data_IF_599458662085
#
_entry.id   IF_599458662085
#
_cell.length_a   1.000
_cell.length_b   1.000
_cell.length_c   1.000
_cell.angle_alpha   90.00
_cell.angle_beta   90.00
_cell.angle_gamma   90.00
#
_symmetry.space_group_name_H-M   'P 1'
#
loop_
_entity.id
_entity.type
_entity.pdbx_description
1 polymer ?
#
# COMPACT_ATOMS: atom_id res chain seq x y z
N UNK A 1 -39.15 -25.45 -3.06
CA UNK A 1 -37.58 -25.02 -1.99
C UNK A 1 -36.10 -25.57 -2.41
N UNK A 2 -36.00 -25.48 -3.28
CA UNK A 2 -34.54 -25.43 -3.67
C UNK A 2 -34.39 -24.44 -4.60
N UNK A 3 -33.91 -23.10 -3.40
CA UNK A 3 -32.48 -21.67 -3.78
C UNK A 3 -31.52 -22.78 -3.89
N UNK A 4 -30.92 -23.29 -5.43
CA UNK A 4 -29.37 -23.57 -5.37
C UNK A 4 -29.16 -22.50 -5.17
N UNK A 5 -28.22 -21.88 -4.04
CA UNK A 5 -27.23 -21.18 -3.43
C UNK A 5 -26.63 -21.43 -4.82
N UNK A 6 -26.31 -20.69 -5.41
CA UNK A 6 -24.91 -20.51 -6.99
C UNK A 6 -23.95 -19.78 -5.52
N UNK A 7 -23.41 -20.93 -5.53
CA UNK A 7 -22.03 -21.13 -4.78
C UNK A 7 -20.98 -20.37 -5.42
N UNK A 8 -21.47 -18.79 -5.87
CA UNK A 8 -20.30 -17.89 -6.60
C UNK A 8 -18.98 -18.63 -6.74
N UNK A 9 -18.42 -19.42 -7.39
CA UNK A 9 -17.28 -19.86 -7.31
C UNK A 9 -16.24 -18.67 -7.66
N UNK A 10 -15.04 -19.10 -7.13
CA UNK A 10 -13.74 -18.00 -7.07
C UNK A 10 -13.35 -18.16 -8.45
N UNK A 11 -13.34 -16.97 -9.40
CA UNK A 11 -12.74 -16.98 -10.55
C UNK A 11 -11.16 -17.42 -10.57
N UNK A 12 -11.40 -17.82 -11.59
CA UNK A 12 -9.71 -18.40 -11.80
C UNK A 12 -8.58 -17.60 -11.42
N UNK A 13 -7.78 -17.73 -10.66
CA UNK A 13 -6.34 -16.62 -10.12
C UNK A 13 -6.65 -16.17 -9.00
N UNK A 14 -7.50 -16.55 -8.40
CA UNK A 14 -8.08 -16.15 -6.80
C UNK A 14 -6.91 -16.48 -6.06
N UNK A 15 -7.05 -17.87 -6.31
CA UNK A 15 -5.87 -18.88 -4.94
C UNK A 15 -4.65 -18.12 -5.31
N UNK A 16 -3.95 -17.91 -6.58
CA UNK A 16 -2.53 -17.52 -6.87
C UNK A 16 -2.65 -15.89 -6.73
N UNK A 17 -3.42 -15.09 -6.79
CA UNK A 17 -3.53 -13.53 -6.35
C UNK A 17 -3.70 -13.12 -4.47
N UNK A 18 -4.19 -14.48 -3.77
CA UNK A 18 -4.65 -14.44 -2.32
C UNK A 18 -2.99 -14.88 -2.35
N UNK A 19 -2.33 -15.62 -2.64
CA UNK A 19 -0.86 -16.33 -2.16
C UNK A 19 0.27 -14.95 -2.58
N UNK A 20 -0.16 -14.66 -3.19
CA UNK A 20 0.35 -12.99 -3.89
C UNK A 20 0.28 -11.83 -2.84
N UNK A 21 -1.26 -12.10 -2.57
CA UNK A 21 -1.07 -10.39 -1.65
C UNK A 21 -0.61 -10.73 -0.01
N UNK A 22 -0.59 -11.80 0.42
CA UNK A 22 0.06 -12.68 1.62
C UNK A 22 1.48 -12.38 1.27
N UNK A 23 2.02 -12.80 0.12
CA UNK A 23 3.63 -12.84 -0.11
C UNK A 23 3.95 -11.25 -0.25
N UNK A 24 3.03 -10.16 -0.52
CA UNK A 24 3.46 -9.01 -0.68
C UNK A 24 3.28 -8.06 0.87
N UNK A 25 2.31 -9.09 1.80
CA UNK A 25 2.19 -8.25 2.81
C UNK A 25 3.80 -8.65 3.80
N UNK A 26 4.01 -9.90 3.57
CA UNK A 26 5.09 -10.28 4.17
C UNK A 26 6.64 -9.76 3.21
N UNK A 27 6.80 -9.24 2.41
CA UNK A 27 7.11 -8.35 1.24
C UNK A 27 7.99 -6.66 2.70
N UNK A 28 6.22 -6.09 2.28
CA UNK A 28 6.70 -5.29 3.10
C UNK A 28 6.87 -4.91 4.89
N UNK A 29 6.68 -6.25 5.50
CA UNK A 29 7.30 -6.29 6.76
C UNK A 29 8.55 -6.45 6.56
N UNK A 30 9.66 -7.16 5.55
CA UNK A 30 10.65 -7.77 5.34
C UNK A 30 11.43 -6.12 5.39
N UNK A 31 10.92 -5.24 4.00
CA UNK A 31 11.33 -4.01 3.44
C UNK A 31 11.49 -3.25 4.94
N UNK A 32 10.89 -2.97 5.76
CA UNK A 32 10.41 -1.67 7.13
C UNK A 32 11.51 -2.94 7.93
N UNK A 33 11.10 -4.24 8.24
CA UNK A 33 12.66 -4.69 8.95
C UNK A 33 14.30 -4.78 8.67
N UNK A 34 14.69 -4.77 7.08
CA UNK A 34 15.71 -3.98 6.28
C UNK A 34 15.92 -2.97 6.89
N UNK A 35 15.18 -1.90 6.59
CA UNK A 35 16.00 -0.65 7.05
C UNK A 35 15.50 -0.31 8.30
N UNK A 36 14.83 -0.64 9.62
CA UNK A 36 14.90 -0.04 10.98
C UNK A 36 16.08 -1.13 11.45
N UNK A 37 16.73 -2.16 10.98
CA UNK A 37 17.84 -2.54 11.16
C UNK A 37 19.23 -2.25 10.50
N UNK A 38 18.95 -1.41 10.26
CA UNK A 38 19.83 -0.39 9.15
C UNK A 38 20.61 -0.70 8.32
N UNK A 39 19.54 -2.11 7.42
CA UNK A 39 20.70 -3.02 6.72
C UNK A 39 20.56 -2.38 5.30
N UNK A 40 20.11 -1.24 4.74
CA UNK A 40 19.59 -1.19 3.50
C UNK A 40 20.74 -0.49 2.88
N UNK A 41 21.80 -0.83 3.18
CA UNK A 41 23.26 -1.07 2.43
C UNK A 41 24.08 -2.12 2.77
N UNK A 42 23.25 -2.86 2.86
CA UNK A 42 24.10 -3.95 3.91
C UNK A 42 24.74 -5.04 2.66
N UNK A 43 24.05 -4.85 1.30
CA UNK A 43 24.83 -5.53 0.20
C UNK A 43 25.42 -4.07 -0.75
N UNK A 44 26.55 -4.01 -0.93
CA UNK A 44 27.14 -2.33 -1.84
C UNK A 44 26.58 -2.53 -3.22
N UNK A 45 26.12 -3.84 -3.69
CA UNK A 45 25.48 -4.05 -5.37
C UNK A 45 24.28 -4.42 -5.35
N UNK A 46 24.12 -4.19 -6.60
CA UNK A 46 22.40 -5.18 -6.82
C UNK A 46 22.53 -5.88 -8.03
N UNK A 47 21.75 -7.02 -8.28
CA UNK A 47 20.75 -7.81 -7.27
C UNK A 47 21.54 -8.34 -6.79
N UNK A 48 23.21 -8.57 -6.75
CA UNK A 48 23.82 -9.69 -5.87
C UNK A 48 24.24 -8.66 -4.22
N UNK A 49 25.13 -9.29 -3.58
CA UNK A 49 26.02 -9.23 -2.25
C UNK A 49 27.14 -9.36 -2.46
N UNK A 50 27.97 -8.28 -2.47
CA UNK A 50 29.25 -8.30 -2.80
C UNK A 50 29.63 -8.82 -4.12
N UNK A 51 28.99 -8.92 -5.03
CA UNK A 51 29.01 -9.59 -6.60
C UNK A 51 28.75 -11.02 -6.23
N UNK A 52 28.46 -11.67 -5.16
CA UNK A 52 27.79 -12.40 -5.16
C UNK A 52 25.98 -13.01 -5.05
N UNK A 53 25.28 -14.21 -5.80
CA UNK A 53 24.13 -14.10 -5.91
C UNK A 53 23.45 -14.27 -4.27
N UNK A 54 24.30 -14.58 -3.37
CA UNK A 54 24.18 -14.92 -1.81
C UNK A 54 25.37 -14.08 -1.18
N UNK A 55 24.70 -13.68 0.14
CA UNK A 55 25.71 -13.13 1.05
C UNK A 55 26.84 -14.28 1.41
N UNK A 56 28.52 -13.87 0.88
CA UNK A 56 29.21 -14.56 1.07
C UNK A 56 29.71 -15.00 2.45
N UNK A 57 30.13 -16.14 2.81
CA UNK A 57 30.16 -17.13 4.15
C UNK A 57 31.45 -17.36 4.29
N UNK A 58 31.97 -17.90 3.19
CA UNK A 58 33.12 -18.68 3.04
C UNK A 58 34.52 -17.64 2.90
N UNK A 59 35.49 -18.18 3.69
CA UNK A 59 36.64 -17.38 4.15
C UNK A 59 37.54 -16.36 2.57
N UNK A 60 37.34 -17.53 1.38
CA UNK A 60 37.66 -17.23 0.09
C UNK A 60 36.62 -16.46 -0.48
N UNK A 61 35.12 -16.40 -0.13
CA UNK A 61 34.71 -15.15 -0.84
C UNK A 61 33.96 -14.21 0.37
N UNK A 62 34.59 -14.38 0.92
CA UNK A 62 34.86 -12.90 2.30
C UNK A 62 36.19 -12.36 1.91
N UNK A 63 37.28 -12.65 1.53
CA UNK A 63 38.65 -12.03 1.00
C UNK A 63 38.34 -11.58 -0.72
N UNK A 64 37.62 -12.32 -1.25
CA UNK A 64 37.24 -11.77 -2.43
C UNK A 64 36.31 -10.74 -2.39
N UNK A 65 35.15 -10.71 -1.76
CA UNK A 65 34.68 -9.37 -1.80
C UNK A 65 35.23 -8.34 -0.54
N UNK A 66 35.60 -8.03 0.12
CA UNK A 66 36.55 -7.13 0.81
C UNK A 66 37.76 -6.76 -0.51
N UNK A 67 38.31 -7.41 -1.34
CA UNK A 67 38.73 -7.05 -2.34
C UNK A 67 38.06 -6.17 -3.66
N UNK A 68 36.91 -6.90 -3.89
CA UNK A 68 36.29 -5.94 -4.81
C UNK A 68 35.30 -5.18 -4.70
N UNK A 69 34.75 -4.69 -3.14
CA UNK A 69 34.46 -3.57 -2.15
C UNK A 69 35.41 -3.06 -0.84
N UNK A 70 36.58 -2.47 -1.00
CA UNK A 70 37.23 -2.14 -0.20
C UNK A 70 36.75 -1.01 0.64
N UNK A 71 35.61 -0.50 0.31
CA UNK A 71 35.19 0.96 0.70
C UNK A 71 33.66 0.61 1.88
N UNK A 72 33.44 -0.98 1.45
CA UNK A 72 32.29 -1.11 2.18
C UNK A 72 32.25 -2.41 2.85
N UNK A 73 32.72 -2.64 4.30
CA UNK A 73 33.39 -3.49 4.91
C UNK A 73 32.33 -4.51 4.87
N UNK A 74 32.52 -5.81 4.87
CA UNK A 74 31.35 -7.10 4.70
C UNK A 74 30.63 -7.21 6.13
N UNK A 75 29.12 -6.25 6.69
CA UNK A 75 28.78 -7.07 7.34
C UNK A 75 27.23 -8.60 7.04
N UNK A 76 27.98 -9.43 7.46
CA UNK A 76 27.12 -10.94 7.33
C UNK A 76 25.59 -10.77 7.24
N UNK A 77 25.41 -10.21 8.89
CA UNK A 77 23.69 -9.73 9.02
C UNK A 77 23.25 -8.84 8.37
N UNK A 78 23.52 -8.04 8.10
CA UNK A 78 23.03 -6.74 7.10
C UNK A 78 22.94 -7.54 5.96
N UNK A 79 23.80 -7.88 5.34
CA UNK A 79 24.00 -8.85 4.06
C UNK A 79 22.92 -9.43 4.39
N UNK A 80 22.27 -10.28 4.58
CA UNK A 80 21.00 -11.23 5.12
C UNK A 80 19.69 -10.77 5.22
N UNK A 81 19.66 -10.05 6.28
CA UNK A 81 18.77 -9.16 6.40
C UNK A 81 18.26 -8.01 5.08
N UNK A 82 18.55 -7.69 3.75
CA UNK A 82 18.73 -7.30 2.54
C UNK A 82 18.70 -8.43 1.59
N UNK A 83 19.28 -9.10 1.41
CA UNK A 83 19.03 -10.29 0.51
C UNK A 83 17.78 -11.51 0.87
N UNK A 84 17.30 -11.09 1.84
CA UNK A 84 15.92 -12.21 2.02
C UNK A 84 14.90 -11.44 1.82
N UNK A 85 14.81 -9.99 1.74
CA UNK A 85 13.96 -8.97 1.18
C UNK A 85 14.02 -9.75 0.06
N UNK A 86 14.94 -9.02 -0.55
CA UNK A 86 15.50 -9.20 -2.41
C UNK A 86 14.87 -10.50 -2.36
N UNK A 87 14.47 -11.46 -2.28
CA UNK A 87 14.56 -12.94 -2.79
C UNK A 87 13.38 -13.12 -2.44
N UNK A 88 12.27 -12.99 -1.75
CA UNK A 88 10.91 -12.57 -1.54
C UNK A 88 10.20 -11.65 -2.25
N UNK A 89 10.89 -10.43 -2.38
CA UNK A 89 10.53 -9.62 -3.92
C UNK A 89 10.27 -10.00 -5.28
N UNK A 90 11.62 -10.68 -5.31
CA UNK A 90 11.77 -11.67 -6.51
C UNK A 90 10.97 -12.79 -6.81
N UNK A 91 10.22 -13.18 -5.64
CA UNK A 91 9.47 -14.72 -5.84
C UNK A 91 8.12 -13.69 -6.04
N UNK A 92 7.85 -12.65 -5.74
CA UNK A 92 6.13 -12.11 -5.72
C UNK A 92 6.41 -11.06 -7.10
N UNK A 93 7.12 -10.88 -7.60
CA UNK A 93 7.56 -10.78 -9.01
C UNK A 93 7.07 -11.75 -10.17
N UNK A 94 7.85 -13.40 -10.03
CA UNK A 94 7.29 -13.95 -10.72
C UNK A 94 6.22 -14.57 -10.31
N UNK A 95 5.66 -14.52 -9.68
CA UNK A 95 4.13 -14.71 -9.05
C UNK A 95 2.90 -13.87 -10.18
N UNK A 96 3.24 -12.11 -9.50
CA UNK A 96 2.70 -11.38 -10.78
C UNK A 96 2.47 -11.62 -11.87
N UNK A 97 3.88 -12.07 -12.55
CA UNK A 97 4.26 -12.47 -14.14
C UNK A 97 2.94 -13.53 -14.47
N UNK A 98 3.31 -14.72 -13.02
CA UNK A 98 2.06 -15.97 -13.58
C UNK A 98 1.07 -15.18 -13.38
N UNK A 99 0.29 -14.79 -12.75
CA UNK A 99 -1.34 -13.93 -12.68
C UNK A 99 -1.29 -12.98 -14.21
N UNK A 100 -0.49 -12.03 -14.41
CA UNK A 100 -0.46 -11.71 -15.99
C UNK A 100 -0.82 -12.84 -16.96
N UNK A 101 0.59 -13.95 -17.40
CA UNK A 101 0.10 -14.74 -18.08
C UNK A 101 -1.28 -14.94 -18.49
N UNK A 102 -1.83 -15.71 -16.66
CA UNK A 102 -2.58 -16.49 -16.36
C UNK A 102 -3.80 -15.10 -17.20
N UNK A 103 -4.07 -14.23 -16.95
CA UNK A 103 -5.35 -13.04 -17.00
C UNK A 103 -5.15 -12.99 -18.51
N UNK A 104 -4.13 -12.95 -19.21
CA UNK A 104 -4.00 -12.90 -21.03
C UNK A 104 -4.46 -14.15 -21.54
N UNK A 105 -3.98 -15.43 -20.93
CA UNK A 105 -4.71 -16.75 -21.46
C UNK A 105 -6.08 -16.54 -21.07
N UNK A 106 -6.52 -16.06 -20.75
CA UNK A 106 -7.75 -16.07 -20.46
C UNK A 106 -8.80 -15.00 -20.55
N UNK A 107 -8.15 -13.95 -21.24
CA UNK A 107 -8.79 -12.70 -22.00
C UNK A 107 -10.12 -12.44 -22.33
N UNK A 108 -10.29 -14.12 -23.18
CA UNK A 108 -11.83 -14.10 -23.16
C UNK A 108 -12.94 -14.58 -22.93
N UNK A 109 -12.68 -14.77 -21.65
CA UNK A 109 -13.53 -14.76 -20.51
C UNK A 109 -14.22 -13.86 -19.73
N UNK A 110 -15.83 -13.52 -20.27
CA UNK A 110 -16.18 -12.55 -19.57
C UNK A 110 -15.91 -12.22 -18.15
N UNK A 111 -15.69 -11.18 -17.81
CA UNK A 111 -15.44 -10.37 -16.22
C UNK A 111 -14.27 -11.03 -15.83
N UNK A 112 -13.23 -11.10 -16.64
CA UNK A 112 -11.59 -11.67 -16.11
C UNK A 112 -11.28 -10.22 -16.21
N UNK A 113 -10.42 -9.65 -15.25
CA UNK A 113 -9.36 -8.76 -14.81
C UNK A 113 -8.66 -8.72 -15.84
N UNK A 114 -8.45 -7.83 -16.88
CA UNK A 114 -6.89 -7.88 -17.24
C UNK A 114 -5.90 -6.76 -17.12
N UNK A 115 -6.87 -5.53 -16.81
CA UNK A 115 -6.11 -4.27 -17.09
C UNK A 115 -5.18 -4.04 -15.39
N UNK A 116 -5.80 -4.61 -14.77
CA UNK A 116 -5.02 -4.89 -13.35
C UNK A 116 -4.40 -5.52 -12.82
N UNK A 117 -4.05 -6.77 -13.74
CA UNK A 117 -2.83 -7.73 -13.86
C UNK A 117 -2.03 -7.27 -14.47
N UNK A 118 -2.00 -6.38 -15.48
CA UNK A 118 -1.09 -5.81 -16.77
C UNK A 118 -0.65 -4.30 -15.44
N UNK A 119 -1.49 -3.22 -15.05
CA UNK A 119 -0.64 -2.74 -14.48
C UNK A 119 0.30 -3.02 -12.85
N UNK A 120 -0.10 -4.35 -12.57
CA UNK A 120 0.60 -4.75 -11.19
C UNK A 120 1.88 -5.04 -12.15
N UNK A 121 2.54 -5.66 -12.74
CA UNK A 121 3.35 -5.92 -13.70
C UNK A 121 4.20 -4.86 -14.04
N UNK A 122 3.72 -3.92 -14.19
CA UNK A 122 4.02 -2.34 -14.73
C UNK A 122 4.49 -1.88 -13.15
N UNK A 123 4.07 -1.88 -12.07
CA UNK A 123 4.01 -1.27 -11.31
C UNK A 123 5.33 -1.97 -10.27
N UNK A 124 5.51 -3.50 -10.18
CA UNK A 124 6.40 -4.51 -9.85
C UNK A 124 7.93 -4.24 -10.12
N UNK A 125 7.58 -3.69 -11.63
CA UNK A 125 8.84 -3.73 -12.93
C UNK A 125 9.52 -2.13 -12.09
N UNK A 126 8.59 -1.76 -11.57
CA UNK A 126 8.99 -0.11 -11.81
C UNK A 126 9.56 0.02 -10.00
N UNK A 127 9.11 -1.17 -9.34
CA UNK A 127 9.65 -1.46 -8.08
C UNK A 127 10.85 -2.23 -7.59
N UNK A 128 11.00 -3.45 -8.42
CA UNK A 128 12.68 -3.61 -8.83
C UNK A 128 13.67 -2.50 -9.23
N UNK A 129 13.52 -1.36 -10.25
CA UNK A 129 14.24 0.01 -10.26
C UNK A 129 14.24 0.75 -9.24
N UNK A 130 13.26 1.17 -8.19
CA UNK A 130 13.32 1.96 -7.05
C UNK A 130 14.06 1.21 -6.13
N UNK A 131 13.98 -0.56 -5.65
CA UNK A 131 14.52 -0.97 -5.21
C UNK A 131 16.53 -1.33 -5.31
N UNK A 132 16.79 -1.29 -6.66
CA UNK A 132 17.52 -1.05 -7.07
C UNK A 132 18.56 0.35 -6.73
N UNK A 133 17.74 1.19 -6.96
CA UNK A 133 18.13 2.59 -6.59
C UNK A 133 18.03 3.01 -5.21
N UNK A 134 17.56 2.64 -4.05
CA UNK A 134 17.69 2.63 -2.91
C UNK A 134 19.35 2.42 -2.56
N UNK A 135 19.48 0.96 -3.16
CA UNK A 135 21.38 0.94 -3.21
C UNK A 135 21.96 1.96 -3.92
N UNK A 136 22.04 2.14 -5.32
CA UNK A 136 22.49 3.08 -5.79
C UNK A 136 23.04 4.60 -5.69
N UNK A 137 21.68 4.78 -5.48
CA UNK A 137 21.30 6.52 -5.09
C UNK A 137 21.60 6.66 -3.15
N UNK A 138 22.18 5.26 -2.34
CA UNK A 138 22.57 5.51 -1.06
C UNK A 138 22.08 6.01 -0.21
N UNK A 139 20.59 5.63 0.05
CA UNK A 139 19.38 5.49 0.34
C UNK A 139 18.71 7.11 0.22
N UNK A 140 18.89 7.77 -0.95
CA UNK A 140 18.40 9.14 -1.20
C UNK A 140 16.91 8.86 -0.77
N UNK A 141 16.34 9.72 0.18
CA UNK A 141 14.95 9.80 0.80
C UNK A 141 13.68 9.46 0.08
N UNK A 142 13.82 10.44 -0.99
CA UNK A 142 12.92 10.67 -1.78
C UNK A 142 12.20 9.17 -2.76
N UNK A 143 13.74 8.52 -3.01
CA UNK A 143 13.35 6.77 -3.43
C UNK A 143 12.96 6.38 -2.48
N UNK A 144 13.68 6.20 -1.32
CA UNK A 144 13.23 5.29 -0.47
C UNK A 144 11.70 5.60 0.07
N UNK A 145 11.16 6.52 -0.40
CA UNK A 145 9.78 7.24 -0.11
C UNK A 145 9.06 6.73 -0.85
N UNK A 146 9.30 6.85 -2.02
CA UNK A 146 8.61 6.47 -3.47
C UNK A 146 8.99 5.03 -3.48
N UNK A 147 9.70 4.17 -2.97
CA UNK A 147 9.82 2.92 -2.47
C UNK A 147 8.86 2.16 -1.96
N UNK A 148 8.81 2.87 -0.57
CA UNK A 148 7.52 2.28 0.38
C UNK A 148 6.24 2.53 -0.34
N UNK A 149 5.78 3.71 -0.90
CA UNK A 149 4.49 3.83 -1.40
C UNK A 149 4.01 3.24 -2.63
N UNK A 150 5.27 2.66 -3.38
CA UNK A 150 4.98 1.88 -4.42
C UNK A 150 4.66 -0.03 -4.04
N UNK A 151 5.48 -0.10 -3.08
CA UNK A 151 5.20 -1.55 -2.75
C UNK A 151 4.25 -1.34 -1.58
N UNK A 152 3.57 -0.52 -1.42
CA UNK A 152 2.10 -0.31 -0.78
C UNK A 152 0.83 -0.49 -1.73
N UNK A 153 1.18 0.38 -2.58
CA UNK A 153 0.65 0.38 -3.85
C UNK A 153 0.17 -1.06 -4.74
N UNK A 154 1.56 -1.93 -4.97
CA UNK A 154 1.63 -3.72 -4.97
C UNK A 154 0.62 -4.39 -3.96
N UNK A 155 0.63 -4.04 -3.02
CA UNK A 155 0.12 -4.82 -1.86
C UNK A 155 -2.06 -4.37 -2.48
N UNK A 156 -2.28 -3.23 -1.86
CA UNK A 156 -3.01 -2.70 -2.50
C UNK A 156 -3.92 -3.02 -3.27
N UNK A 157 -3.23 -3.57 -4.93
CA UNK A 157 -3.55 -3.79 -5.90
C UNK A 157 -3.78 -5.19 -6.14
N UNK A 158 -3.17 -5.74 -5.71
CA UNK A 158 -3.21 -7.24 -5.50
C UNK A 158 -4.27 -7.81 -4.14
N UNK A 159 -4.49 -6.95 -3.31
CA UNK A 159 -5.78 -7.04 -2.44
C UNK A 159 -6.91 -6.80 -3.33
N UNK A 160 -6.74 -5.42 -4.20
CA UNK A 160 -8.06 -5.67 -4.99
C UNK A 160 -8.44 -6.13 -5.96
N UNK A 161 -7.20 -6.89 -6.54
CA UNK A 161 -7.11 -7.98 -7.30
C UNK A 161 -8.10 -9.54 -6.89
N UNK A 162 -7.80 -9.97 -5.60
CA UNK A 162 -8.04 -10.65 -4.98
C UNK A 162 -9.46 -10.46 -4.40
N UNK A 163 -9.67 -9.57 -4.13
CA UNK A 163 -11.27 -9.12 -4.04
C UNK A 163 -12.31 -9.21 -5.10
N UNK A 164 -11.87 -8.60 -6.34
CA UNK A 164 -12.77 -8.93 -7.74
C UNK A 164 -12.54 -10.24 -8.33
N UNK A 165 -11.56 -11.26 -8.19
CA UNK A 165 -11.33 -12.87 -8.52
C UNK A 165 -12.01 -13.32 -7.36
N UNK A 166 -12.89 -12.98 -6.25
CA UNK A 166 -13.11 -13.80 -5.17
C UNK A 166 -14.79 -14.28 -5.31
N UNK A 167 -15.10 -13.45 -6.50
CA UNK A 167 -16.49 -13.56 -7.00
C UNK A 167 -17.59 -12.64 -6.55
N UNK A 168 -17.30 -12.82 -4.91
CA UNK A 168 -18.39 -12.55 -3.88
C UNK A 168 -18.62 -10.82 -4.32
N UNK A 169 -20.22 -10.91 -4.16
CA UNK A 169 -20.80 -9.12 -4.36
C UNK A 169 -22.05 -9.78 -3.30
N UNK A 170 -21.39 -9.34 -2.13
CA UNK A 170 -22.12 -8.72 -1.03
C UNK A 170 -23.07 -8.02 -1.54
N UNK A 171 -24.53 -8.24 -0.78
CA UNK A 171 -25.60 -7.48 -1.13
C UNK A 171 -25.25 -5.92 0.13
N UNK A 172 -25.49 -4.70 -0.57
CA UNK A 172 -25.08 -3.85 -0.23
C UNK A 172 -25.92 -2.75 -0.31
N UNK A 173 -26.87 -1.41 0.99
CA UNK A 173 -27.84 -0.77 1.00
C UNK A 173 -26.95 0.17 -0.32
N UNK A 174 -28.00 0.89 -1.26
CA UNK A 174 -27.91 2.70 -1.75
C UNK A 174 -26.94 3.07 -0.78
N UNK A 175 -25.99 3.67 -1.43
CA UNK A 175 -25.20 4.99 -1.00
C UNK A 175 -25.46 6.00 -2.05
N UNK A 176 -25.38 7.32 -0.68
CA UNK A 176 -24.96 8.19 -1.90
C UNK A 176 -24.07 8.79 -2.44
N UNK A 177 -23.71 9.55 -3.49
CA UNK A 177 -22.37 9.51 -4.69
C UNK A 177 -21.21 10.26 -3.34
N UNK A 178 -21.61 10.95 -2.44
CA UNK A 178 -20.87 12.26 -1.70
C UNK A 178 -20.28 10.92 -0.82
N UNK A 179 -20.97 10.47 -0.05
CA UNK A 179 -20.54 8.98 0.98
C UNK A 179 -19.08 8.07 0.09
N UNK A 180 -19.26 8.15 -1.36
CA UNK A 180 -18.07 7.33 -2.53
C UNK A 180 -16.78 8.72 -2.37
N UNK A 181 -17.63 9.78 -3.00
CA UNK A 181 -16.36 10.57 -2.37
C UNK A 181 -15.63 10.81 -1.20
N UNK A 182 -16.19 10.78 -0.17
CA UNK A 182 -15.20 11.41 1.19
C UNK A 182 -14.70 9.76 1.40
N UNK A 183 -15.18 8.42 0.79
CA UNK A 183 -14.14 7.11 1.58
C UNK A 183 -13.05 7.75 0.64
N UNK A 184 -13.24 8.13 -0.95
CA UNK A 184 -11.81 8.13 -1.24
C UNK A 184 -10.97 9.20 -1.15
N UNK A 185 -11.61 10.89 -0.38
CA UNK A 185 -10.99 11.09 0.22
C UNK A 185 -10.32 10.85 1.44
N UNK A 186 -10.83 10.06 2.07
CA UNK A 186 -10.13 9.08 3.65
C UNK A 186 -8.82 8.50 2.67
N UNK A 187 -9.10 7.60 1.62
CA UNK A 187 -7.98 6.86 1.37
C UNK A 187 -6.73 7.73 0.82
N UNK A 188 -7.02 8.78 0.26
CA UNK A 188 -5.91 9.48 -0.39
C UNK A 188 -5.28 10.24 0.62
N UNK A 189 -6.03 10.12 2.15
CA UNK A 189 -5.56 11.00 3.44
C UNK A 189 -4.56 9.95 3.93
N UNK A 190 -5.23 9.00 4.11
CA UNK A 190 -3.69 7.60 4.07
C UNK A 190 -2.57 7.62 3.64
N UNK A 191 -3.00 7.63 2.52
CA UNK A 191 -1.53 7.57 1.21
C UNK A 191 -1.13 9.00 1.54
N UNK A 192 -1.03 10.09 1.73
CA UNK A 192 -0.60 11.14 1.99
C UNK A 192 0.29 11.01 3.51
N UNK A 193 -0.53 10.24 4.91
CA UNK A 193 0.29 9.89 5.97
C UNK A 193 1.26 8.98 5.88
N UNK A 194 1.11 7.76 4.72
CA UNK A 194 1.92 6.69 4.60
C UNK A 194 3.30 7.13 4.05
N UNK A 195 3.20 8.67 3.34
CA UNK A 195 3.99 9.36 2.71
C UNK A 195 4.92 9.88 3.35
N UNK A 196 3.88 10.46 4.65
CA UNK A 196 4.85 11.28 5.66
C UNK A 196 5.35 10.13 6.62
N UNK A 197 4.81 8.71 6.83
CA UNK A 197 5.34 8.24 7.38
C UNK A 197 6.96 7.56 6.81
N UNK A 198 6.60 6.96 5.27
CA UNK A 198 7.75 7.13 4.49
C UNK A 198 8.99 8.21 5.30
N UNK A 199 8.71 8.97 4.64
CA UNK A 199 9.34 10.61 4.79
C UNK A 199 10.06 10.58 6.10
N UNK A 200 9.64 10.55 7.54
CA UNK A 200 9.97 10.23 9.13
C UNK A 200 11.64 9.40 8.44
N UNK A 201 10.60 7.82 8.28
CA UNK A 201 11.74 6.74 8.54
C UNK A 201 13.16 6.82 7.41
N UNK A 202 12.70 7.39 6.26
CA UNK A 202 14.04 7.99 5.07
C UNK A 202 14.96 8.93 5.37
N UNK A 203 14.86 9.51 6.45
CA UNK A 203 15.49 11.27 6.69
C UNK A 203 15.57 10.88 8.70
N UNK A 204 15.65 9.34 8.90
CA UNK A 204 15.67 9.05 10.38
C UNK A 204 14.92 10.38 11.54
N UNK A 205 14.15 10.55 11.19
CA UNK A 205 13.65 11.86 12.20
C UNK A 205 12.47 10.59 13.75
N UNK A 206 12.38 9.32 13.34
CA UNK A 206 11.39 8.88 14.16
C UNK A 206 11.96 8.85 15.55
N UNK A 207 13.08 9.38 16.11
CA UNK A 207 13.52 9.22 17.28
C UNK A 207 13.73 10.96 17.97
N UNK A 208 13.66 11.95 16.80
CA UNK A 208 13.60 13.59 16.98
C UNK A 208 12.86 13.80 18.46
N UNK A 209 11.32 13.42 18.08
CA UNK A 209 10.56 13.77 19.68
C UNK A 209 10.39 12.61 20.51
N UNK A 210 11.12 12.53 21.78
CA UNK A 210 11.17 10.94 22.50
C UNK A 210 10.14 11.12 23.58
N UNK A 211 8.85 12.74 23.34
CA UNK A 211 8.15 12.76 24.23
C UNK A 211 6.79 12.73 23.47
N UNK A 212 5.20 12.24 24.12
CA UNK A 212 3.97 12.68 23.81
C UNK A 212 3.06 12.64 24.82
N UNK A 213 2.32 13.88 24.71
CA UNK A 213 2.06 14.58 23.12
C UNK A 213 3.29 15.56 22.73
N UNK A 214 3.72 15.96 24.03
CA UNK A 214 4.57 17.27 23.76
C UNK A 214 6.00 16.65 22.32
N UNK A 215 6.67 17.96 22.18
CA UNK A 215 8.13 17.01 21.52
C UNK A 215 9.28 18.24 22.58
N UNK A 216 9.85 17.20 23.24
CA UNK A 216 10.90 17.75 24.41
C UNK A 216 10.23 18.67 25.17
N UNK A 217 9.23 18.89 25.76
CA UNK A 217 8.44 19.42 26.94
C UNK A 217 7.63 20.49 26.54
N UNK A 218 7.22 20.51 24.64
CA UNK A 218 7.29 21.62 24.29
C UNK A 218 6.09 21.37 23.10
N UNK A 219 4.64 21.87 23.52
CA UNK A 219 3.63 22.11 22.06
C UNK A 219 4.02 22.40 20.96
N UNK A 220 4.50 22.90 20.86
CA UNK A 220 4.89 23.81 19.87
C UNK A 220 6.44 23.98 19.43
N UNK A 221 7.46 23.41 19.76
CA UNK A 221 8.82 23.73 19.42
C UNK A 221 9.41 24.33 18.29
N UNK A 222 11.14 24.82 18.17
CA UNK A 222 11.29 25.07 17.18
C UNK A 222 11.20 24.33 15.40
N UNK A 223 11.33 24.81 14.73
CA UNK A 223 11.11 23.90 13.35
C UNK A 223 11.42 24.50 12.66
N UNK A 224 12.36 23.87 11.08
CA UNK A 224 12.86 23.87 10.42
C UNK A 224 11.73 23.52 9.03
N UNK A 225 11.22 24.28 9.15
CA UNK A 225 10.71 23.74 7.76
C UNK A 225 11.13 23.97 6.37
N UNK A 226 12.07 24.77 5.94
CA UNK A 226 12.53 24.97 5.02
C UNK A 226 13.84 24.21 4.44
N UNK A 227 14.06 23.29 5.77
CA UNK A 227 15.54 22.26 5.42
C UNK A 227 14.38 20.83 5.52
N UNK A 228 13.78 20.70 6.19
CA UNK A 228 12.63 19.32 6.57
C UNK A 228 12.20 18.87 5.18
N UNK A 229 11.58 19.46 4.41
CA UNK A 229 11.14 19.12 3.05
C UNK A 229 11.61 20.23 1.93
N UNK A 230 12.80 20.08 1.87
CA UNK A 230 14.00 20.84 0.86
C UNK A 230 13.99 19.13 -0.06
N UNK A 231 12.51 19.43 -0.93
CA UNK A 231 13.26 18.06 -1.96
C UNK A 231 14.11 18.17 -3.23
N UNK A 232 14.73 19.59 -3.40
CA UNK A 232 15.81 19.84 -4.50
C UNK A 232 17.55 20.05 -3.78
N UNK A 233 17.10 20.26 -3.16
CA UNK A 233 18.62 20.58 -2.39
C UNK A 233 19.54 19.24 -2.16
N UNK A 234 18.55 17.98 -1.72
CA UNK A 234 18.89 17.05 -1.21
C UNK A 234 20.12 16.51 -2.65
N UNK A 235 21.50 16.64 -2.22
CA UNK A 235 22.34 16.22 -3.68
C UNK A 235 22.46 14.72 -3.99
N UNK A 236 22.49 14.54 -5.00
CA UNK A 236 22.47 12.90 -5.17
C UNK A 236 23.97 12.18 -4.97
N UNK A 237 24.47 11.26 -4.25
CA UNK A 237 25.63 11.08 -4.08
C UNK A 237 25.75 10.63 -2.67
N UNK A 238 25.88 11.48 -2.11
CA UNK A 238 25.96 11.15 -0.37
C UNK A 238 25.35 9.69 0.30
N UNK A 239 26.12 9.50 1.24
CA UNK A 239 25.41 7.83 1.93
C UNK A 239 24.14 8.76 2.86
N UNK A 240 23.14 8.46 2.95
CA UNK A 240 21.99 9.09 3.76
C UNK A 240 21.12 7.86 4.78
N UNK A 241 22.79 6.67 5.33
CA UNK A 241 22.28 5.95 6.18
C UNK A 241 22.75 6.87 7.44
N UNK A 242 21.81 6.41 8.82
CA UNK A 242 21.84 7.75 9.68
C UNK A 242 21.27 8.48 9.52
N UNK A 243 21.39 9.41 8.37
CA UNK A 243 19.84 10.43 7.89
C UNK A 243 21.08 11.94 8.24
N UNK A 244 20.66 12.68 6.90
CA UNK A 244 21.33 13.78 6.95
C UNK A 244 21.12 15.21 7.79
N UNK A 245 19.69 15.16 8.12
CA UNK A 245 19.00 16.31 8.73
C UNK A 245 19.30 16.34 10.03
N UNK A 246 19.22 16.83 11.23
CA UNK A 246 19.49 17.26 12.42
C UNK A 246 18.38 18.45 12.85
N UNK A 247 18.16 18.00 14.12
CA UNK A 247 17.88 19.33 14.98
C UNK A 247 16.39 19.54 15.02
N UNK A 248 16.31 20.44 14.47
CA UNK A 248 14.66 21.27 14.44
C UNK A 248 14.24 20.58 12.76
N UNK A 249 14.79 20.40 11.73
CA UNK A 249 14.47 19.94 10.87
C UNK A 249 13.66 18.80 10.96
N UNK A 250 14.81 17.40 11.85
CA UNK A 250 13.62 16.22 12.18
C UNK A 250 12.53 16.31 12.78
N UNK A 251 12.69 17.35 13.69
CA UNK A 251 11.27 17.91 14.40
C UNK A 251 10.77 17.97 13.81
N UNK A 252 10.42 19.10 12.61
CA UNK A 252 9.49 19.19 12.10
C UNK A 252 8.67 18.10 10.74
N UNK A 253 9.73 17.41 10.45
CA UNK A 253 9.39 15.98 9.80
C UNK A 253 8.25 15.23 11.06
N UNK A 254 8.88 15.23 11.84
CA UNK A 254 8.04 13.99 13.17
C UNK A 254 7.04 14.73 13.31
N UNK A 255 6.97 16.14 14.02
CA UNK A 255 5.96 16.46 14.48
C UNK A 255 4.91 16.80 12.90
N UNK A 256 4.98 17.30 11.74
CA UNK A 256 4.05 17.34 10.68
C UNK A 256 3.66 15.85 10.66
N UNK A 257 4.25 14.54 10.80
CA UNK A 257 3.71 13.43 11.00
C UNK A 257 2.45 13.03 11.82
N UNK A 258 2.51 13.52 13.33
CA UNK A 258 1.76 13.47 14.40
C UNK A 258 0.56 14.22 13.65
N UNK A 259 0.86 15.70 13.43
CA UNK A 259 -0.29 16.36 12.72
C UNK A 259 -1.31 16.00 11.89
N UNK A 260 -0.63 14.95 10.61
CA UNK A 260 -1.18 14.33 9.66
C UNK A 260 -1.73 13.45 10.43
N UNK A 261 -1.25 12.73 11.55
CA UNK A 261 -2.40 11.42 11.92
C UNK A 261 -3.37 12.08 12.49
N UNK A 262 -3.48 13.02 12.89
CA UNK A 262 -4.46 13.62 13.76
C UNK A 262 -5.70 14.11 12.87
N UNK A 263 -5.15 14.79 11.58
CA UNK A 263 -6.27 15.18 10.60
C UNK A 263 -6.57 13.39 9.57
N UNK A 264 -6.06 12.95 9.71
CA UNK A 264 -6.59 11.81 8.87
C UNK A 264 -7.37 10.83 10.33
N UNK A 265 -6.92 10.59 11.23
CA UNK A 265 -7.83 10.37 12.57
C UNK A 265 -9.34 10.96 12.36
N UNK A 266 -9.41 12.35 12.35
CA UNK A 266 -10.51 12.95 12.13
C UNK A 266 -11.35 12.65 11.25
N UNK A 267 -10.83 12.75 9.87
CA UNK A 267 -11.30 12.19 8.51
C UNK A 267 -12.41 10.77 8.54
N UNK A 268 -10.81 9.73 9.12
CA UNK A 268 -11.66 8.51 9.02
C UNK A 268 -12.26 8.26 10.25
N UNK A 269 -12.46 9.04 11.24
CA UNK A 269 -13.51 8.81 12.32
C UNK A 269 -14.96 9.35 12.24
N UNK A 270 -14.64 10.57 11.11
CA UNK A 270 -16.33 11.13 10.60
C UNK A 270 -16.50 10.02 9.56
N UNK A 271 -15.77 9.19 8.72
CA UNK A 271 -16.03 8.21 7.75
C UNK A 271 -17.16 6.95 8.04
N UNK A 272 -16.46 6.47 9.45
CA UNK A 272 -16.80 5.46 10.10
C UNK A 272 -18.35 5.48 10.85
N UNK A 273 -18.44 7.51 11.15
CA UNK A 273 -19.70 7.47 11.43
C UNK A 273 -20.56 7.48 10.44
N UNK A 274 -20.42 7.62 9.14
CA UNK A 274 -21.47 8.56 7.87
C UNK A 274 -21.32 6.88 7.35
N UNK A 275 -20.45 5.70 6.96
CA UNK A 275 -20.94 4.26 7.43
C UNK A 275 -21.91 3.59 8.04
N UNK A 276 -21.73 4.01 9.22
CA UNK A 276 -22.37 3.40 10.59
C UNK A 276 -24.22 3.78 10.46
N UNK A 277 -24.13 5.37 9.91
CA UNK A 277 -25.61 5.88 9.63
C UNK A 277 -25.88 5.21 8.45
N UNK A 278 -25.38 5.06 7.18
CA UNK A 278 -25.98 4.16 6.59
C UNK A 278 -26.01 2.65 6.46
N UNK A 279 -25.93 1.94 7.83
CA UNK A 279 -25.94 0.63 7.75
C UNK A 279 -25.28 -0.07 7.23
N UNK A 280 -23.84 0.13 7.35
CA UNK A 280 -22.39 -0.29 7.26
C UNK A 280 -21.56 -0.37 8.37
N UNK A 281 -22.61 -0.87 9.35
CA UNK A 281 -21.69 -0.66 10.81
C UNK A 281 -20.27 -1.74 10.83
N UNK A 282 -20.33 -3.15 10.09
CA UNK A 282 -19.31 -4.07 10.31
C UNK A 282 -17.81 -3.32 9.42
N UNK A 283 -18.06 -2.77 8.53
CA UNK A 283 -16.86 -1.48 7.73
C UNK A 283 -16.34 -0.52 8.67
N UNK A 284 -17.23 0.40 9.26
CA UNK A 284 -16.85 0.79 10.47
C UNK A 284 -16.57 0.65 11.13
N UNK A 285 -17.02 -0.18 11.98
CA UNK A 285 -16.18 -0.95 13.25
C UNK A 285 -14.33 -1.70 12.23
N UNK A 286 -14.63 -2.00 11.57
CA UNK A 286 -13.15 -2.92 10.97
C UNK A 286 -12.45 -1.28 10.93
N UNK A 287 -13.04 -0.33 10.27
CA UNK A 287 -12.03 0.87 10.44
C UNK A 287 -11.56 1.66 11.65
N UNK A 288 -12.20 1.61 12.63
CA UNK A 288 -12.20 2.09 13.66
C UNK A 288 -11.26 1.47 14.56
N UNK A 289 -11.30 -0.09 14.17
CA UNK A 289 -10.23 -0.89 14.56
C UNK A 289 -8.80 -1.08 14.58
N UNK A 290 -8.78 -1.00 12.95
CA UNK A 290 -7.31 -0.66 12.29
C UNK A 290 -7.07 0.73 12.63
N UNK A 291 -7.81 1.78 12.37
CA UNK A 291 -7.31 3.33 13.11
C UNK A 291 -6.82 3.20 14.57
N UNK A 292 -7.66 2.55 15.19
CA UNK A 292 -6.87 2.34 16.86
C UNK A 292 -5.77 1.78 17.21
N UNK A 293 -5.82 0.62 16.33
CA UNK A 293 -4.19 0.05 16.48
C UNK A 293 -3.14 0.49 15.92
N UNK A 294 -3.86 0.76 14.50
CA UNK A 294 -2.74 2.13 13.99
C UNK A 294 -1.68 3.19 14.80
N UNK A 295 -2.27 4.08 15.83
CA UNK A 295 -2.79 5.26 16.70
C UNK A 295 -1.40 4.49 18.01
N UNK A 296 -2.28 3.20 18.25
CA UNK A 296 -1.41 2.86 19.53
C UNK A 296 -0.16 2.51 19.65
N UNK A 297 0.32 1.54 18.02
CA UNK A 297 1.55 1.44 17.34
C UNK A 297 2.23 2.67 17.13
N UNK A 298 1.52 3.67 16.72
CA UNK A 298 2.35 5.02 17.17
C UNK A 298 2.95 5.53 17.86
N UNK A 299 2.20 5.76 18.74
CA UNK A 299 2.27 6.35 20.32
C UNK A 299 3.34 5.24 20.88
N UNK A 300 2.94 3.89 20.71
CA UNK A 300 4.02 3.28 21.48
C UNK A 300 5.61 3.14 20.54
N UNK A 301 5.65 3.18 19.82
CA UNK A 301 6.98 3.79 18.90
C UNK A 301 7.49 4.74 19.59
N UNK A 302 6.64 6.14 20.71
CA UNK A 302 7.16 6.92 20.93
C UNK A 302 7.87 6.96 22.51
N UNK A 303 6.73 6.31 23.29
CA UNK A 303 7.42 6.42 24.58
C UNK A 303 8.07 5.12 25.22
N UNK A 304 8.13 3.94 23.81
CA UNK A 304 8.86 2.61 23.87
C UNK A 304 10.17 2.69 23.62
N UNK A 305 10.93 3.94 23.18
CA UNK A 305 11.66 4.12 22.51
C UNK A 305 11.97 3.67 21.24
N UNK A 306 11.16 3.52 20.07
CA UNK A 306 11.23 3.04 18.91
C UNK A 306 11.56 1.31 18.82
N UNK A 307 11.17 0.32 19.99
CA UNK A 307 11.13 -1.21 19.51
C UNK A 307 11.08 -1.36 18.00
N UNK A 308 11.93 -1.97 17.87
CA UNK A 308 12.04 -2.52 16.31
C UNK A 308 10.87 -3.24 15.78
N UNK A 309 10.04 -4.15 16.53
CA UNK A 309 8.94 -4.83 16.39
C UNK A 309 7.79 -3.92 16.35
N UNK A 310 7.83 -3.38 16.97
CA UNK A 310 6.46 -1.97 17.40
C UNK A 310 6.95 -1.18 15.70
N UNK A 311 7.86 -0.82 15.64
CA UNK A 311 7.93 -0.16 14.57
C UNK A 311 7.81 -0.54 12.97
N UNK A 312 8.16 -1.63 12.89
CA UNK A 312 7.77 -2.93 11.71
C UNK A 312 6.06 -3.29 12.03
N UNK A 313 5.85 -3.87 13.26
CA UNK A 313 3.95 -3.67 13.67
C UNK A 313 3.41 -2.25 12.80
N UNK A 314 3.97 -1.10 13.25
CA UNK A 314 3.54 -0.09 12.74
C UNK A 314 3.37 0.25 11.01
N UNK A 315 4.28 -0.01 10.51
CA UNK A 315 4.51 -0.12 9.17
C UNK A 315 3.11 -1.02 8.60
N UNK A 316 3.18 -2.43 9.42
CA UNK A 316 2.44 -2.98 8.96
C UNK A 316 0.55 -2.83 9.26
N UNK A 317 0.50 -2.48 9.95
CA UNK A 317 -0.76 -1.66 10.77
C UNK A 317 -1.32 -0.28 9.68
N UNK A 318 -0.28 0.14 9.27
CA UNK A 318 -0.44 1.50 8.38
C UNK A 318 -0.85 0.60 6.81
N UNK A 319 -0.22 -0.14 6.44
CA UNK A 319 -0.70 -0.93 5.55
C UNK A 319 -2.11 -1.43 5.16
N UNK A 320 -2.49 -2.29 6.54
CA UNK A 320 -3.82 -3.23 7.13
C UNK A 320 -4.94 -1.40 6.82
N UNK A 321 -4.41 -0.78 7.63
CA UNK A 321 -5.58 0.52 7.78
C UNK A 321 -5.89 0.80 6.05
N UNK A 322 -4.43 0.88 4.70
CA UNK A 322 -4.52 1.35 3.85
C UNK A 322 -5.85 0.07 2.94
N UNK A 323 -5.46 -1.08 3.49
CA UNK A 323 -6.14 -2.13 2.73
C UNK A 323 -7.36 -2.43 3.60
N UNK A 324 -8.11 -1.77 4.45
CA UNK A 324 -9.26 -1.59 4.94
C UNK A 324 -10.15 -0.56 4.14
N UNK A 325 -9.15 0.99 3.63
CA UNK A 325 -10.10 2.12 2.99
C UNK A 325 -10.10 1.50 1.73
N UNK A 326 -9.20 0.57 1.24
CA UNK A 326 -9.18 -0.27 -0.06
C UNK A 326 -10.35 -1.17 -0.37
N UNK A 327 -11.03 -1.74 0.67
CA UNK A 327 -11.95 -2.68 0.82
C UNK A 327 -13.57 -1.76 1.01
N UNK A 328 -13.06 -0.84 1.72
CA UNK A 328 -14.46 0.21 1.90
C UNK A 328 -15.06 0.68 0.62
N UNK A 329 -13.63 1.54 -0.28
CA UNK A 329 -13.90 2.12 -1.29
C UNK A 329 -13.95 0.61 -2.43
N UNK A 330 -13.55 -0.36 -2.66
CA UNK A 330 -14.39 -1.25 -3.17
C UNK A 330 -15.67 -1.48 -2.99
N UNK A 331 -16.26 -1.84 -2.15
CA UNK A 331 -17.52 -1.92 -1.52
C UNK A 331 -18.35 -0.85 -1.98
N UNK A 332 -18.22 -0.03 -1.89
CA UNK A 332 -19.34 1.68 -1.79
C UNK A 332 -19.26 1.82 -3.65
N UNK A 333 -18.11 1.23 -4.25
CA UNK A 333 -18.44 1.44 -5.63
C UNK A 333 -19.35 -0.21 -6.36
N UNK A 334 -19.24 -1.24 -5.91
CA UNK A 334 -19.79 -2.26 -6.85
C UNK A 334 -21.10 -1.51 -6.74
N UNK A 335 -21.83 -0.95 -5.14
CA UNK A 335 -23.55 -0.84 -5.35
C UNK A 335 -24.25 0.10 -6.57
N UNK A 336 -23.16 0.76 -6.81
CA UNK A 336 -23.23 1.50 -7.91
C UNK A 336 -23.53 0.49 -9.09
N UNK A 337 -23.12 -0.82 -9.35
CA UNK A 337 -23.34 -1.29 -10.41
C UNK A 337 -24.91 -2.62 -10.47
N UNK A 338 -25.26 -2.52 -8.84
CA UNK A 338 -26.45 -2.82 -8.94
C UNK A 338 -27.48 -2.18 -8.58
N UNK A 339 -27.62 -0.91 -8.25
CA UNK A 339 -28.45 0.12 -8.48
C UNK A 339 -29.15 0.12 -10.13
N UNK A 340 -28.09 0.15 -11.00
CA UNK A 340 -28.38 0.92 -12.54
C UNK A 340 -29.15 -0.79 -13.01
N UNK A 341 -28.01 -1.47 -12.66
CA UNK A 341 -29.01 -2.81 -13.19
C UNK A 341 -30.96 -2.77 -12.64
N UNK A 342 -31.17 -2.40 -11.64
CA UNK A 342 -32.50 -2.73 -11.45
C UNK A 342 -33.38 -1.04 -12.19
N UNK A 343 -32.71 -0.84 -12.46
CA UNK A 343 -33.64 0.53 -13.31
C UNK A 343 -33.86 -0.18 -14.90
N UNK A 344 -34.99 -0.87 -14.84
CA UNK A 344 -34.94 -1.22 -16.16
C UNK A 344 -35.53 0.10 -16.99
N UNK A 345 -35.27 0.59 -18.09
CA UNK A 345 -35.17 1.73 -18.99
C UNK A 345 -37.39 1.57 -19.42
N UNK A 346 -37.51 2.75 -19.19
CA UNK A 346 -39.06 2.31 -19.34
C UNK A 346 -39.21 1.88 -20.71
N UNK A 347 -40.49 0.74 -20.12
CA UNK A 347 -40.86 -0.23 -20.77
C UNK A 347 -41.51 0.40 -21.64
N UNK A 348 -41.50 0.91 -23.08
CA UNK A 348 -42.51 1.38 -23.64
C UNK A 348 -43.71 0.56 -24.09
N UNK A 349 -44.65 1.12 -23.61
CA UNK A 349 -45.93 0.48 -23.71
C UNK A 349 -46.37 -0.23 -25.14
N UNK A 350 -46.20 -0.84 -25.33
CA UNK A 350 -46.46 -2.06 -26.32
C UNK A 350 -48.64 -0.96 -25.96
N UNK A 351 -48.91 -0.61 -26.55
CA UNK A 351 -49.95 -0.44 -26.74
C UNK A 351 -51.27 -1.20 -27.38
N UNK A 352 -51.66 -2.14 -26.98
CA UNK A 352 -52.41 -3.10 -27.74
C UNK A 352 -53.69 -2.60 -28.22
N UNK A 353 -53.93 -1.58 -29.30
CA UNK A 353 -55.31 -0.88 -29.63
C UNK A 353 -54.84 -0.18 -30.75
N UNK A 354 -54.86 -1.32 -31.93
CA UNK A 354 -55.24 -0.85 -33.16
C UNK A 354 -55.78 -1.72 -34.04
N UNK A 355 -57.09 -1.76 -33.93
CA UNK A 355 -57.96 -2.68 -34.18
C UNK A 355 -58.66 -1.41 -35.41
N UNK A 356 -58.69 -0.67 -36.33
CA UNK A 356 -59.31 -0.22 -36.90
C UNK A 356 -59.00 -0.12 -38.33
N UNK A 357 -59.73 -0.47 -39.56
CA UNK A 357 -60.47 0.02 -40.49
C UNK A 357 -59.01 0.12 -41.63
N UNK A 358 -58.96 -1.03 -42.93
CA UNK A 358 -58.68 -0.58 -44.14
C UNK A 358 -60.26 0.53 -45.30
N UNK A 359 -59.80 1.69 -45.02
CA UNK A 359 -60.58 1.96 -46.62
C UNK A 359 -60.35 1.43 -47.76
N UNK A 360 -60.61 0.97 -48.57
CA UNK A 360 -60.51 1.37 -50.02
C UNK A 360 -61.30 2.06 -50.27
N UNK A 361 -61.23 3.11 -51.25
CA UNK A 361 -61.93 4.02 -52.47
C UNK A 361 -62.31 2.63 -54.29
N UNK A 362 -63.63 2.79 -53.84
CA UNK A 362 -63.82 2.06 -55.25
C UNK A 362 -64.56 3.17 -55.97
N UNK A 363 -64.28 2.86 -57.34
CA UNK A 363 -64.75 3.46 -58.36
C UNK A 363 -64.62 5.24 -58.32
#
# INVERSE_FOLDING_TARGET
MRSLKEKQMAKPGYRLALVATLLAVVVVLLGAYTRLTHAGLGCPDWPGCYGFLSVPMSEDKQSLAAMRFPDAPLEVHKGWNEMVHRYFAGALGLVILGLTVQALRRRAQPGQPLKLPLLLLAVVIAQAAFGMWTVTLQLWPQVVTAHLLGGFTTLSLLFLLTLRLSGRRPAMPSVPGRLRTFALIGMIAVIFQVALGGWVSSNYAAVACTDFPTCHGQWWPQMDFANAFNLTHHDIGPNYLGGMLYGEARTAIHLTHRLGALSVTLILLALAWQLWRHGLARLAGLLVAALALQIGLGISNVLLNLPLVVAVAHNGGGALLLLVTVLINHRLHLSRGVAVARDPAPQALLNPNTTGRLDLPRA
#
